data_IF_859349896697
#
_entry.id   IF_859349896697
#
_cell.length_a   1.000
_cell.length_b   1.000
_cell.length_c   1.000
_cell.angle_alpha   90.00
_cell.angle_beta   90.00
_cell.angle_gamma   90.00
#
_symmetry.space_group_name_H-M   'P 1'
#
loop_
_entity.id
_entity.type
_entity.pdbx_description
1 polymer ?
#
# COMPACT_ATOMS: atom_id res chain seq x y z
N UNK A 1 40.37 -25.39 17.54
CA UNK A 1 39.64 -25.84 16.00
C UNK A 1 38.11 -25.52 15.85
N UNK A 2 37.77 -24.17 15.39
CA UNK A 2 36.94 -23.64 15.61
C UNK A 2 35.99 -23.35 14.53
N UNK A 3 35.69 -23.81 13.92
CA UNK A 3 34.37 -23.66 13.09
C UNK A 3 33.56 -22.96 13.28
N UNK A 4 33.64 -21.92 13.50
CA UNK A 4 31.64 -21.06 12.97
C UNK A 4 32.08 -20.69 12.11
N UNK A 5 31.71 -21.05 10.92
CA UNK A 5 31.07 -20.27 9.66
C UNK A 5 29.34 -20.27 9.83
N UNK A 6 29.04 -18.91 10.22
CA UNK A 6 28.04 -18.47 10.50
C UNK A 6 27.32 -17.22 10.10
N UNK A 7 27.13 -16.97 8.30
CA UNK A 7 26.80 -16.26 7.68
C UNK A 7 25.38 -16.49 7.76
N UNK A 8 24.87 -15.59 8.49
CA UNK A 8 23.21 -15.41 8.98
C UNK A 8 22.09 -14.74 9.70
N UNK A 9 22.96 -13.52 9.98
CA UNK A 9 22.41 -12.73 11.40
C UNK A 9 21.90 -11.29 10.83
N UNK A 10 21.64 -10.97 9.54
CA UNK A 10 21.11 -9.75 9.52
C UNK A 10 19.37 -9.48 9.06
N UNK A 11 18.88 -10.43 9.48
CA UNK A 11 17.15 -10.89 9.46
C UNK A 11 16.49 -11.31 10.91
N UNK A 12 16.63 -10.18 11.91
CA UNK A 12 16.09 -10.32 13.24
C UNK A 12 15.55 -9.01 14.41
N UNK A 13 15.75 -7.99 13.50
CA UNK A 13 15.05 -6.44 14.12
C UNK A 13 14.43 -5.37 13.25
N UNK A 14 13.45 -5.76 12.03
CA UNK A 14 12.55 -5.51 11.59
C UNK A 14 11.43 -5.70 12.31
N UNK A 15 11.28 -4.48 13.23
CA UNK A 15 9.95 -3.99 13.96
C UNK A 15 8.96 -5.02 13.07
N UNK A 16 7.75 -5.52 14.05
CA UNK A 16 6.91 -5.98 13.08
C UNK A 16 5.94 -5.20 12.27
N UNK A 17 5.97 -3.99 12.30
CA UNK A 17 5.00 -2.47 11.75
C UNK A 17 5.98 -2.49 11.01
N UNK A 18 7.23 -2.83 10.23
CA UNK A 18 8.25 -2.59 9.35
C UNK A 18 7.90 -3.99 8.10
N UNK A 19 7.32 -5.07 8.73
CA UNK A 19 7.18 -6.33 7.89
C UNK A 19 6.14 -6.07 7.03
N UNK A 20 6.09 -6.35 5.71
CA UNK A 20 4.87 -6.60 4.48
C UNK A 20 3.86 -6.77 5.09
N UNK A 21 2.78 -6.09 4.89
CA UNK A 21 1.44 -6.57 5.28
C UNK A 21 0.74 -7.54 3.85
N UNK A 22 -0.41 -8.36 4.69
CA UNK A 22 -0.93 -9.33 3.88
C UNK A 22 -1.54 -8.47 2.72
N UNK A 23 -1.81 -7.43 2.63
CA UNK A 23 -2.71 -6.53 1.78
C UNK A 23 -2.02 -6.10 0.64
N UNK A 24 -2.79 -5.90 -0.56
CA UNK A 24 -1.76 -5.33 -1.41
C UNK A 24 -2.53 -4.15 -2.16
N UNK A 25 -1.69 -2.80 -2.56
CA UNK A 25 -2.15 -1.90 -3.40
C UNK A 25 -2.65 -2.00 -4.70
N UNK A 26 -3.96 -1.75 -5.25
CA UNK A 26 -4.44 -1.73 -6.41
C UNK A 26 -3.56 -1.26 -7.82
N UNK A 27 -2.82 -0.41 -7.28
CA UNK A 27 -1.94 0.38 -7.86
C UNK A 27 -0.80 0.44 -8.40
N UNK A 28 0.26 0.17 -7.40
CA UNK A 28 1.60 0.18 -7.14
C UNK A 28 1.75 -1.22 -6.84
N UNK A 29 1.06 -2.18 -6.66
CA UNK A 29 1.26 -3.68 -6.30
C UNK A 29 1.64 -4.39 -4.72
N UNK A 30 2.55 -3.14 -4.18
CA UNK A 30 3.09 -2.80 -3.01
C UNK A 30 2.35 -3.81 -1.72
N UNK A 31 3.18 -4.65 -0.91
CA UNK A 31 2.54 -5.08 -0.24
C UNK A 31 2.15 -3.90 1.14
N UNK A 32 1.29 -3.66 1.60
CA UNK A 32 0.99 -2.79 2.85
C UNK A 32 0.40 -2.91 4.14
N UNK A 33 0.27 -2.70 4.98
CA UNK A 33 -0.45 -2.86 6.28
C UNK A 33 -1.92 -2.75 6.32
N UNK A 34 -2.39 -3.93 6.32
CA UNK A 34 -4.40 -3.15 6.71
C UNK A 34 -4.20 -1.79 7.09
N UNK A 35 -3.65 -1.59 7.49
CA UNK A 35 -3.62 -0.17 8.66
C UNK A 35 -3.68 1.33 7.88
N UNK A 36 -3.07 0.88 6.50
CA UNK A 36 -2.21 1.95 6.14
C UNK A 36 -2.99 2.38 4.47
N UNK A 37 -3.96 0.70 4.58
CA UNK A 37 -4.80 1.39 3.74
C UNK A 37 -5.98 1.75 3.50
N UNK A 38 -6.16 2.68 2.29
CA UNK A 38 -7.70 3.12 1.66
C UNK A 38 -8.38 2.13 1.22
N UNK A 39 -9.55 2.43 0.43
CA UNK A 39 -10.71 1.74 -0.13
C UNK A 39 -11.17 2.69 -0.85
N UNK A 40 -11.06 2.77 -2.40
CA UNK A 40 -11.09 3.41 -3.33
C UNK A 40 -13.24 3.17 -3.18
N UNK A 41 -13.76 4.14 -2.56
CA UNK A 41 -14.76 4.51 -2.71
C UNK A 41 -16.11 3.81 -3.70
N UNK A 42 -15.49 3.85 -5.34
CA UNK A 42 -16.00 3.59 -6.39
C UNK A 42 -15.92 1.91 -7.17
N UNK A 43 -14.60 1.26 -6.68
CA UNK A 43 -14.19 0.54 -6.62
C UNK A 43 -14.28 -1.10 -5.53
N UNK A 44 -14.38 -0.56 -4.40
CA UNK A 44 -13.68 -1.05 -3.58
C UNK A 44 -12.50 -1.76 -3.18
N UNK A 45 -11.36 -1.33 -4.31
CA UNK A 45 -10.22 -1.87 -4.24
C UNK A 45 -9.61 -1.22 -3.10
N UNK A 46 -8.43 -2.04 -2.71
CA UNK A 46 -7.04 -1.24 -1.74
C UNK A 46 -6.27 -0.69 -2.81
N UNK A 47 -5.95 0.68 -2.22
CA UNK A 47 -5.29 1.47 -2.08
C UNK A 47 -4.32 2.42 -1.10
N UNK A 48 -3.22 2.32 -0.98
CA UNK A 48 -1.95 2.95 -0.59
C UNK A 48 -2.58 4.14 -0.01
N UNK A 49 -2.25 5.02 0.90
CA UNK A 49 -2.08 6.47 1.08
C UNK A 49 -1.39 7.04 0.25
N UNK A 50 0.02 6.61 -0.59
CA UNK A 50 0.96 7.07 -1.77
C UNK A 50 -0.24 6.76 -2.95
N UNK A 51 -1.28 6.28 -3.04
CA UNK A 51 -1.46 5.71 -4.28
C UNK A 51 -2.98 6.78 -4.77
N UNK A 52 -3.49 6.88 -3.79
CA UNK A 52 -5.12 7.61 -3.53
C UNK A 52 -4.89 8.98 -3.62
N UNK A 53 -5.58 10.15 -4.02
CA UNK A 53 -5.91 11.00 -4.09
C UNK A 53 -7.12 11.45 -2.98
N UNK A 54 -7.01 11.99 -2.09
CA UNK A 54 -7.82 13.01 -1.20
C UNK A 54 -8.10 14.25 -1.71
N UNK A 55 -8.66 14.27 -2.74
CA UNK A 55 -9.00 15.73 -3.65
C UNK A 55 -10.17 16.16 -2.45
N UNK A 56 -9.86 17.15 -2.08
CA UNK A 56 -10.63 17.88 -1.00
C UNK A 56 -11.07 17.57 0.16
N UNK A 57 -10.53 16.51 1.11
CA UNK A 57 -11.37 16.85 1.93
C UNK A 57 -12.41 16.38 3.02
N UNK A 58 -13.01 16.27 1.61
CA UNK A 58 -14.68 15.25 1.98
C UNK A 58 -14.78 13.62 2.01
N UNK A 59 -13.34 13.22 1.88
CA UNK A 59 -13.31 11.89 2.82
C UNK A 59 -13.26 10.91 1.67
N UNK A 60 -13.41 11.27 0.15
CA UNK A 60 -13.74 10.35 -1.12
C UNK A 60 -12.70 10.01 -1.25
N UNK A 61 -11.99 8.95 -1.12
CA UNK A 61 -10.87 8.15 -1.50
C UNK A 61 -11.27 7.68 -2.50
N UNK A 62 -10.31 7.91 -3.64
CA UNK A 62 -10.13 7.23 -5.06
C UNK A 62 -9.01 6.66 -5.85
N UNK A 63 -9.49 5.35 -6.51
CA UNK A 63 -7.80 5.44 -6.56
C UNK A 63 -7.19 5.59 -8.29
N UNK A 64 -6.26 5.36 -8.62
CA UNK A 64 -5.42 6.37 -9.61
C UNK A 64 -6.75 6.12 -10.99
N UNK A 65 -6.73 4.67 -11.25
CA UNK A 65 -8.22 4.75 -12.47
C UNK A 65 -9.54 5.12 -12.65
N UNK A 66 -10.20 4.80 -11.19
CA UNK A 66 -11.42 5.55 -10.94
C UNK A 66 -11.13 7.37 -10.94
N UNK A 67 -10.23 7.83 -10.46
CA UNK A 67 -9.99 9.38 -10.53
C UNK A 67 -9.65 9.56 -12.16
N UNK A 68 -8.78 8.92 -13.05
CA UNK A 68 -8.97 9.28 -14.38
C UNK A 68 -10.09 9.12 -15.19
N UNK A 69 -10.72 8.21 -14.70
CA UNK A 69 -11.99 8.11 -15.24
C UNK A 69 -13.44 9.09 -14.79
N UNK A 70 -13.56 9.78 -14.13
CA UNK A 70 -14.27 10.85 -13.54
C UNK A 70 -13.27 11.99 -13.60
N UNK A 71 -12.25 11.86 -13.99
CA UNK A 71 -11.71 13.11 -14.87
C UNK A 71 -12.36 13.20 -16.44
N UNK A 72 -12.06 11.93 -16.62
CA UNK A 72 -12.35 11.75 -18.59
C UNK A 72 -13.81 11.98 -18.88
N UNK A 73 -14.51 11.57 -17.86
CA UNK A 73 -15.97 11.35 -18.15
C UNK A 73 -16.94 13.02 -17.52
N UNK A 74 -16.18 13.98 -17.76
CA UNK A 74 -16.43 15.55 -17.27
C UNK A 74 -16.37 16.51 -18.34
N UNK A 75 -16.01 15.80 -19.51
CA UNK A 75 -16.32 16.66 -21.00
C UNK A 75 -17.19 16.78 -22.02
#
# INVERSE_FOLDING_TARGET
>A
MDDDNSAGTASRYLSWWLSPGSESCCACEAPVHAEALAYCTACDRSVCMLCYDDKAGHGIILCPDCRREQTEGSI
#
